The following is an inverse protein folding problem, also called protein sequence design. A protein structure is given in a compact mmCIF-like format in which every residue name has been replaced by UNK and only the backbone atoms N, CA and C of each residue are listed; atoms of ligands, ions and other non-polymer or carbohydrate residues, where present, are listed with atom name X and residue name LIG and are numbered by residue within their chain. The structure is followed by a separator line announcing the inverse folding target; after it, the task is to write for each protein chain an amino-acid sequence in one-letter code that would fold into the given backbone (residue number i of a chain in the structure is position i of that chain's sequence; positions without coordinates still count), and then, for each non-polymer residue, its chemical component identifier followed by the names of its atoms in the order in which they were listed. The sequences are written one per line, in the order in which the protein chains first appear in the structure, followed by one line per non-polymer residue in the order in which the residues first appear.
data_IF_175755617408
#
_entry.id   IF_175755617408
#
_cell.length_a   1.000
_cell.length_b   1.000
_cell.length_c   1.000
_cell.angle_alpha   90.00
_cell.angle_beta   90.00
_cell.angle_gamma   90.00
#
_symmetry.space_group_name_H-M   'P 1'
#
loop_
_entity.id
_entity.type
_entity.pdbx_description
1 polymer ?
#
# COMPACT_ATOMS: atom_id res chain seq x y z
N UNK A 1 10.54 49.36 -8.41
CA UNK A 1 11.15 48.49 -7.43
C UNK A 1 9.68 47.69 -7.03
N UNK A 2 8.79 46.68 -8.12
CA UNK A 2 7.62 46.18 -7.43
C UNK A 2 7.14 45.07 -8.90
N UNK A 3 8.01 44.55 -9.42
CA UNK A 3 8.29 43.05 -10.10
C UNK A 3 8.99 42.11 -9.50
N UNK A 4 9.51 42.74 -8.81
CA UNK A 4 10.53 41.52 -8.10
C UNK A 4 9.86 40.15 -6.80
N UNK A 5 9.10 41.12 -6.35
CA UNK A 5 8.53 40.66 -5.02
C UNK A 5 7.46 39.72 -5.32
N UNK A 6 6.77 40.11 -6.91
CA UNK A 6 5.59 38.98 -7.12
C UNK A 6 5.94 37.78 -7.74
N UNK A 7 7.22 37.91 -7.77
CA UNK A 7 7.67 36.42 -8.40
C UNK A 7 7.91 35.63 -7.22
N UNK A 8 7.88 35.74 -5.86
CA UNK A 8 8.37 34.96 -5.19
C UNK A 8 6.96 34.40 -4.19
N UNK A 9 5.84 34.79 -4.73
CA UNK A 9 4.38 33.92 -4.25
C UNK A 9 4.08 32.96 -5.37
N UNK A 10 4.45 32.89 -6.63
CA UNK A 10 4.24 31.34 -7.34
C UNK A 10 4.94 30.52 -6.89
N UNK A 11 5.92 30.17 -6.63
CA UNK A 11 6.74 29.37 -6.05
C UNK A 11 5.90 28.10 -5.00
N UNK A 12 5.71 28.05 -4.20
CA UNK A 12 5.19 27.62 -3.06
C UNK A 12 3.73 27.04 -3.52
N UNK A 13 3.66 26.79 -4.69
CA UNK A 13 2.08 26.25 -4.61
C UNK A 13 2.23 24.42 -5.37
N UNK A 14 3.40 24.66 -5.55
CA UNK A 14 3.81 23.00 -5.81
C UNK A 14 3.63 22.01 -4.94
N UNK A 15 3.71 21.47 -4.00
CA UNK A 15 4.01 20.23 -2.72
C UNK A 15 2.45 20.51 -2.24
N UNK A 16 1.62 19.89 -3.57
CA UNK A 16 0.31 19.22 -2.22
C UNK A 16 0.91 17.79 -3.21
N UNK A 17 0.95 16.82 -2.12
CA UNK A 17 1.39 15.31 -2.11
C UNK A 17 -0.05 14.47 -2.35
N UNK A 18 -0.40 14.46 -3.78
CA UNK A 18 -1.61 13.22 -3.18
C UNK A 18 -1.32 12.11 -2.84
N UNK A 19 -2.06 12.39 -1.50
CA UNK A 19 -2.42 11.01 -0.39
C UNK A 19 -3.52 10.17 -0.92
N UNK A 20 -3.61 9.25 -1.73
CA UNK A 20 -4.29 8.18 -2.08
C UNK A 20 -4.50 7.76 -0.90
N UNK A 21 -5.88 7.73 -0.41
CA UNK A 21 -6.36 6.67 0.70
C UNK A 21 -6.30 5.22 -0.17
N UNK A 22 -5.77 4.29 0.53
CA UNK A 22 -5.91 2.88 -0.17
C UNK A 22 -6.95 2.33 -0.05
N UNK A 23 -8.46 2.83 0.24
CA UNK A 23 -9.60 2.74 0.55
C UNK A 23 -10.21 1.32 1.17
N UNK A 24 -11.39 0.86 1.05
CA UNK A 24 -11.63 -0.60 1.26
C UNK A 24 -11.34 -1.68 0.14
N UNK A 25 -10.51 -2.25 0.65
CA UNK A 25 -10.55 -3.85 -0.30
C UNK A 25 -11.56 -5.27 0.03
N UNK A 26 -12.36 -4.70 -1.02
CA UNK A 26 -13.71 -5.56 -1.20
C UNK A 26 -12.58 -7.35 -1.14
N UNK A 27 -13.55 -8.31 -0.54
CA UNK A 27 -13.10 -9.49 -0.33
C UNK A 27 -13.37 -10.34 -1.70
N UNK A 28 -11.71 -10.86 -2.24
CA UNK A 28 -11.58 -11.07 -3.25
C UNK A 28 -10.60 -12.33 -3.04
N UNK A 29 -11.90 -13.64 -3.68
CA UNK A 29 -10.75 -15.11 -3.04
C UNK A 29 -9.42 -15.39 -3.71
N UNK A 30 -8.51 -14.76 -4.69
CA UNK A 30 -7.14 -15.19 -4.96
C UNK A 30 -6.71 -14.05 -4.02
N UNK A 31 -7.06 -13.05 -3.57
CA UNK A 31 -6.21 -11.92 -2.86
C UNK A 31 -5.76 -12.34 -1.39
N UNK A 32 -7.18 -12.93 -0.67
CA UNK A 32 -7.32 -13.60 0.47
C UNK A 32 -6.87 -14.77 0.53
N UNK A 33 -6.36 -15.79 -0.79
CA UNK A 33 -5.70 -17.05 -0.52
C UNK A 33 -3.87 -16.61 -0.48
N UNK A 34 -3.61 -15.47 -1.61
CA UNK A 34 -2.23 -14.59 -1.34
C UNK A 34 -2.01 -14.49 -0.07
N UNK A 35 -2.99 -13.56 0.75
CA UNK A 35 -3.06 -12.66 1.97
C UNK A 35 -2.79 -13.96 3.19
N UNK A 36 -3.52 -14.78 3.39
CA UNK A 36 -3.58 -15.84 3.53
C UNK A 36 -2.04 -16.51 3.91
N UNK A 37 -1.96 -17.28 2.48
CA UNK A 37 -0.62 -17.80 2.28
C UNK A 37 0.57 -17.01 2.80
N UNK A 38 1.08 -15.89 2.84
CA UNK A 38 2.02 -14.85 3.22
C UNK A 38 2.04 -15.18 4.58
N UNK A 39 0.59 -15.14 5.48
CA UNK A 39 0.52 -14.97 6.91
C UNK A 39 1.21 -16.15 7.39
N UNK A 40 0.48 -17.38 6.86
CA UNK A 40 0.93 -18.61 7.18
C UNK A 40 2.61 -18.73 6.78
N UNK A 41 3.35 -18.62 6.18
CA UNK A 41 4.63 -18.18 5.82
C UNK A 41 5.30 -17.83 6.92
N UNK A 42 4.50 -16.88 7.94
CA UNK A 42 5.28 -16.13 8.63
C UNK A 42 5.52 -14.48 8.12
N UNK A 43 5.59 -14.21 6.59
CA UNK A 43 5.94 -13.45 5.88
C UNK A 43 5.29 -12.26 6.63
N UNK A 44 4.41 -11.92 6.61
CA UNK A 44 3.18 -10.53 6.65
C UNK A 44 2.41 -10.80 8.02
N UNK A 45 1.84 -10.06 9.02
CA UNK A 45 1.18 -10.55 10.35
C UNK A 45 -0.29 -9.33 10.24
N UNK A 46 -1.30 -9.88 9.61
CA UNK A 46 -2.64 -9.14 9.41
C UNK A 46 -3.50 -10.46 9.08
N UNK A 47 -5.02 -10.29 10.08
CA UNK A 47 -6.12 -10.85 9.92
C UNK A 47 -6.91 -10.58 8.95
N UNK A 48 -7.17 -11.91 7.95
CA UNK A 48 -7.53 -12.16 6.71
C UNK A 48 -9.41 -12.54 7.26
N UNK A 49 -9.52 -12.76 8.26
CA UNK A 49 -11.06 -13.30 8.75
C UNK A 49 -12.10 -12.59 8.51
N UNK A 50 -11.61 -10.63 8.38
CA UNK A 50 -12.62 -9.90 8.52
C UNK A 50 -12.15 -9.19 7.30
N UNK A 51 -13.76 -9.17 6.19
CA UNK A 51 -13.73 -8.29 5.25
C UNK A 51 -14.76 -7.37 5.22
N UNK A 52 -14.59 -6.06 4.46
CA UNK A 52 -13.96 -5.56 3.94
C UNK A 52 -12.63 -5.44 4.33
N UNK A 53 -11.08 -5.43 3.98
CA UNK A 53 -9.69 -4.78 4.77
C UNK A 53 -9.43 -3.69 4.20
N UNK A 54 -8.78 -2.91 4.97
CA UNK A 54 -8.21 -1.68 4.64
C UNK A 54 -6.94 -2.22 3.84
N UNK A 55 -6.83 -0.99 2.97
CA UNK A 55 -5.75 -0.90 1.58
C UNK A 55 -4.16 -0.87 2.78
N UNK A 56 -4.83 0.29 3.78
CA UNK A 56 -3.68 1.10 4.28
C UNK A 56 -3.15 -0.39 5.38
N UNK A 57 -4.07 -1.44 5.56
CA UNK A 57 -3.44 -2.23 6.89
C UNK A 57 -2.56 -3.16 5.74
N UNK A 58 -3.48 -3.99 4.50
CA UNK A 58 -2.61 -4.98 3.59
C UNK A 58 -1.11 -4.18 3.58
N UNK A 59 -0.61 -3.09 2.93
CA UNK A 59 0.38 -2.08 2.50
C UNK A 59 1.27 -1.71 4.04
N UNK A 60 0.50 -1.93 4.94
CA UNK A 60 1.45 -1.36 6.14
C UNK A 60 2.23 -2.98 6.45
N UNK A 61 0.97 -4.44 6.22
CA UNK A 61 1.47 -5.29 6.24
C UNK A 61 2.51 -5.99 5.81
N UNK A 62 2.62 -5.57 4.28
CA UNK A 62 3.53 -5.72 3.13
C UNK A 62 4.80 -5.04 3.33
N UNK A 63 4.73 -3.94 3.89
CA UNK A 63 6.49 -3.17 4.34
C UNK A 63 7.03 -3.82 5.05
N UNK A 64 6.21 -3.88 6.26
CA UNK A 64 7.20 -5.17 7.43
C UNK A 64 7.49 -6.47 6.86
N UNK A 65 6.85 -6.83 5.96
CA UNK A 65 7.28 -8.30 5.02
C UNK A 65 8.62 -8.66 5.40
N UNK A 66 9.02 -10.05 5.85
CA UNK A 66 10.10 -10.66 5.85
C UNK A 66 9.99 -11.74 4.80
N UNK A 67 10.58 -11.25 3.70
CA UNK A 67 10.59 -12.05 2.23
C UNK A 67 12.15 -12.61 2.82
N UNK A 68 11.97 -14.50 3.03
CA UNK A 68 13.26 -15.15 2.86
C UNK A 68 13.49 -16.16 1.35
N UNK A 69 12.43 -16.22 0.76
CA UNK A 69 12.20 -17.04 -0.30
C UNK A 69 11.88 -16.43 -1.40
N UNK A 70 12.39 -16.03 -2.70
CA UNK A 70 11.66 -15.75 -4.00
C UNK A 70 10.13 -16.52 -4.15
N UNK A 71 9.58 -17.31 -3.81
CA UNK A 71 8.25 -17.88 -4.42
C UNK A 71 7.66 -16.78 -3.18
N UNK A 72 7.70 -16.35 -1.78
CA UNK A 72 7.59 -15.03 -1.06
C UNK A 72 7.02 -14.09 -1.55
N UNK A 73 8.08 -13.26 -2.41
CA UNK A 73 8.27 -12.20 -3.59
C UNK A 73 7.22 -12.20 -4.58
N UNK A 74 7.02 -13.46 -4.94
CA UNK A 74 6.15 -13.81 -6.24
C UNK A 74 4.35 -13.54 -5.96
N UNK A 75 4.44 -14.10 -4.35
CA UNK A 75 3.09 -13.64 -3.83
C UNK A 75 2.87 -12.39 -3.32
N UNK A 76 3.86 -11.55 -2.89
CA UNK A 76 3.28 -10.23 -2.36
C UNK A 76 3.25 -9.76 -3.87
N UNK A 77 4.13 -9.58 -4.65
CA UNK A 77 3.66 -8.69 -6.56
C UNK A 77 2.35 -8.86 -6.94
N UNK A 78 1.95 -10.40 -6.29
CA UNK A 78 0.93 -10.79 -6.62
C UNK A 78 -0.57 -9.66 -5.96
N UNK A 79 -0.02 -10.15 -4.95
CA UNK A 79 -0.97 -9.23 -4.09
C UNK A 79 -1.06 -7.63 -4.11
N UNK A 80 0.62 -7.17 -4.60
CA UNK A 80 0.52 -5.48 -5.31
C UNK A 80 -0.51 -5.45 -6.57
N UNK A 81 -0.60 -6.02 -7.19
CA UNK A 81 -0.76 -6.23 -8.39
C UNK A 81 -2.70 -6.17 -8.36
N UNK A 82 -3.31 -6.66 -7.20
CA UNK A 82 -4.17 -6.49 -7.06
C UNK A 82 -4.96 -5.83 -6.49
N UNK A 83 -4.08 -4.61 -5.38
CA UNK A 83 -4.59 -3.54 -4.75
C UNK A 83 -5.19 -2.31 -5.90
#
# INVERSE_FOLDING_TARGET
MFLRKTLSIALLATASSAVFAQGLVLNNDDLRTDLNWLNQQGVINISTSTWPLSGDEIQRALSQAKVTHPAQQKVINSVLNAL
#
